data_IF_353763304702
#
_entry.id   IF_353763304702
#
_cell.length_a   1.000
_cell.length_b   1.000
_cell.length_c   1.000
_cell.angle_alpha   90.00
_cell.angle_beta   90.00
_cell.angle_gamma   90.00
#
_symmetry.space_group_name_H-M   'P 1'
#
loop_
_entity.id
_entity.type
_entity.pdbx_description
1 polymer ?
#
# COMPACT_ATOMS: atom_id res chain seq x y z
N UNK A 1 -20.19 17.38 -6.26
CA UNK A 1 -20.43 16.27 -5.59
C UNK A 1 -19.72 15.22 -6.83
N UNK A 2 -18.60 14.50 -6.10
CA UNK A 2 -17.87 13.80 -7.16
C UNK A 2 -19.12 12.56 -7.14
N UNK A 3 -19.22 11.45 -8.19
CA UNK A 3 -19.93 10.28 -8.01
C UNK A 3 -19.29 9.34 -8.52
N UNK A 4 -18.41 8.63 -7.55
CA UNK A 4 -17.97 7.11 -7.57
C UNK A 4 -18.90 5.98 -7.50
N UNK A 5 -18.57 5.12 -8.36
CA UNK A 5 -18.52 3.69 -8.51
C UNK A 5 -17.77 2.53 -7.92
N UNK A 6 -17.85 1.82 -7.35
CA UNK A 6 -17.34 0.95 -6.79
C UNK A 6 -16.67 -0.37 -7.23
N UNK A 7 -15.88 -1.00 -7.34
CA UNK A 7 -15.58 -1.91 -8.46
C UNK A 7 -15.01 -3.09 -7.32
N UNK A 8 -15.61 -4.14 -7.02
CA UNK A 8 -15.26 -5.29 -6.25
C UNK A 8 -15.15 -5.15 -4.97
N UNK A 9 -15.70 -5.99 -4.25
CA UNK A 9 -15.93 -6.32 -2.77
C UNK A 9 -14.59 -7.30 -2.52
N UNK A 10 -13.83 -7.76 -3.68
CA UNK A 10 -12.87 -8.64 -3.21
C UNK A 10 -12.05 -8.58 -2.32
N UNK A 11 -11.21 -7.33 -1.65
CA UNK A 11 -10.44 -7.14 -1.57
C UNK A 11 -10.95 -7.18 0.28
N UNK A 12 -10.66 -6.75 1.55
CA UNK A 12 -11.34 -7.03 2.71
C UNK A 12 -11.23 -4.96 2.70
N UNK A 13 -10.63 -4.46 2.27
CA UNK A 13 -10.96 -2.73 2.67
C UNK A 13 -11.99 -2.08 1.17
N UNK A 14 -12.40 -2.65 0.31
CA UNK A 14 -13.29 -2.23 0.12
C UNK A 14 -14.67 -2.06 0.85
N UNK A 15 -14.96 -2.78 1.55
CA UNK A 15 -16.18 -1.94 3.06
C UNK A 15 -15.50 -0.60 3.43
N UNK A 16 -14.65 -0.61 3.49
CA UNK A 16 -14.10 0.20 4.53
C UNK A 16 -14.10 1.89 3.73
N UNK A 17 -13.40 1.32 2.60
CA UNK A 17 -13.38 2.50 1.18
C UNK A 17 -14.84 3.15 1.09
N UNK A 18 -15.46 1.57 0.90
CA UNK A 18 -17.03 2.63 0.46
C UNK A 18 -17.54 3.33 2.27
N UNK A 19 -17.91 2.86 3.36
CA UNK A 19 -17.85 3.39 4.22
C UNK A 19 -17.10 5.48 4.30
N UNK A 20 -15.52 5.23 3.53
CA UNK A 20 -14.82 6.74 3.84
C UNK A 20 -15.73 7.14 2.89
N UNK A 21 -16.01 6.99 2.00
CA UNK A 21 -17.02 8.18 0.97
C UNK A 21 -18.28 7.95 1.13
N UNK A 22 -18.61 7.22 2.11
CA UNK A 22 -20.78 7.55 2.02
C UNK A 22 -20.37 8.34 3.35
N UNK A 23 -19.09 8.68 3.90
CA UNK A 23 -19.30 9.78 5.30
C UNK A 23 -18.58 10.93 4.10
N UNK A 24 -18.49 11.48 3.28
CA UNK A 24 -17.87 12.53 2.42
C UNK A 24 -19.55 13.18 2.12
N UNK A 25 -19.60 14.64 2.58
CA UNK A 25 -20.71 15.14 2.21
C UNK A 25 -20.40 16.13 0.44
N UNK A 26 -19.45 15.72 -0.04
CA UNK A 26 -18.88 16.15 -1.47
C UNK A 26 -18.75 14.56 -2.12
N UNK A 27 -19.30 13.27 -1.54
CA UNK A 27 -19.13 12.67 -2.48
C UNK A 27 -20.48 11.76 -2.47
N UNK A 28 -21.21 11.34 -3.68
CA UNK A 28 -22.02 10.39 -3.60
C UNK A 28 -21.68 8.69 -4.50
N UNK A 29 -21.97 8.13 -3.96
CA UNK A 29 -21.43 6.68 -4.27
C UNK A 29 -23.10 6.06 -5.28
N UNK A 30 -22.45 5.83 -6.63
CA UNK A 30 -23.86 5.34 -7.63
C UNK A 30 -23.83 4.13 -8.11
N UNK A 31 -22.98 3.45 -8.16
CA UNK A 31 -23.54 2.10 -8.38
C UNK A 31 -21.90 0.94 -8.28
N UNK A 32 -21.92 -0.33 -8.06
CA UNK A 32 -21.79 -1.59 -7.59
C UNK A 32 -21.18 -2.15 -8.96
N UNK A 33 -19.86 -2.66 -9.68
CA UNK A 33 -19.41 -3.40 -10.23
C UNK A 33 -18.92 -4.51 -10.08
N UNK A 34 -19.03 -6.34 -10.19
CA UNK A 34 -18.02 -6.64 -9.37
C UNK A 34 -17.87 -8.14 -10.11
N UNK A 35 -16.48 -8.70 -10.37
CA UNK A 35 -16.63 -9.42 -11.13
C UNK A 35 -16.75 -11.61 -10.50
N UNK A 36 -17.60 -11.23 -9.43
CA UNK A 36 -18.38 -11.93 -8.81
C UNK A 36 -19.52 -11.44 -9.31
N UNK A 37 -20.65 -11.34 -9.97
CA UNK A 37 -22.23 -10.58 -10.14
C UNK A 37 -22.89 -10.87 -8.81
N UNK A 38 -22.52 -12.14 -7.97
CA UNK A 38 -23.43 -12.25 -7.06
C UNK A 38 -23.36 -11.31 -5.41
N UNK A 39 -22.05 -11.65 -5.62
CA UNK A 39 -21.11 -11.34 -4.70
C UNK A 39 -21.46 -9.34 -5.01
N UNK A 40 -21.35 -9.13 -6.00
CA UNK A 40 -21.67 -7.22 -6.51
C UNK A 40 -23.03 -7.15 -6.13
N UNK A 41 -23.88 -7.41 -6.20
CA UNK A 41 -25.06 -7.66 -6.53
C UNK A 41 -25.87 -7.69 -4.53
N UNK A 42 -25.33 -8.26 -4.39
CA UNK A 42 -25.40 -8.26 -2.60
C UNK A 42 -24.92 -7.69 -2.30
N UNK A 43 -23.85 -6.80 -2.40
CA UNK A 43 -23.31 -5.57 -1.78
C UNK A 43 -24.07 -4.52 -2.31
N UNK A 44 -24.32 -3.93 -3.70
CA UNK A 44 -25.26 -3.11 -4.13
C UNK A 44 -26.62 -2.91 -3.03
N UNK A 45 -27.19 -4.00 -3.00
CA UNK A 45 -28.39 -4.01 -2.21
C UNK A 45 -28.00 -3.58 -0.84
N UNK A 46 -26.70 -4.07 -0.04
CA UNK A 46 -26.20 -3.67 1.14
C UNK A 46 -26.21 -2.22 1.31
N UNK A 47 -25.69 -1.76 0.50
CA UNK A 47 -25.20 -0.07 0.46
C UNK A 47 -26.36 0.50 -0.30
N UNK A 48 -27.77 0.16 -1.23
CA UNK A 48 -28.73 0.71 -1.46
C UNK A 48 -28.33 1.54 -2.96
N UNK A 49 -27.02 0.86 -3.44
CA UNK A 49 -26.75 1.60 -4.67
C UNK A 49 -27.24 0.47 -6.13
N UNK A 50 -27.32 0.61 -7.10
CA UNK A 50 -27.17 0.35 -8.21
C UNK A 50 -26.39 -1.08 -8.53
N UNK A 51 -26.90 -1.85 -8.84
CA UNK A 51 -25.37 -2.78 -9.70
C UNK A 51 -25.39 -3.19 -11.50
N UNK A 52 -24.22 -2.94 -11.49
CA UNK A 52 -24.17 -3.08 -13.26
C UNK A 52 -23.02 -4.35 -13.66
N UNK A 53 -23.62 -5.25 -14.32
CA UNK A 53 -23.15 -6.45 -14.71
C UNK A 53 -21.78 -6.48 -15.27
N UNK A 54 -22.28 -5.57 -16.19
CA UNK A 54 -21.40 -4.57 -17.81
C UNK A 54 -20.33 -3.85 -17.57
N UNK A 55 -18.84 -4.03 -17.03
CA UNK A 55 -18.18 -2.99 -16.81
C UNK A 55 -17.99 -1.90 -17.67
N UNK A 56 -17.74 -2.23 -18.96
CA UNK A 56 -17.93 -1.21 -20.66
C UNK A 56 -19.08 -0.13 -20.29
N UNK A 57 -20.42 -1.26 -19.71
CA UNK A 57 -21.68 0.15 -19.78
C UNK A 57 -21.71 0.98 -18.29
N UNK A 58 -20.54 0.40 -17.50
CA UNK A 58 -20.70 0.94 -15.84
C UNK A 58 -19.92 2.35 -15.95
N UNK A 59 -18.84 2.20 -17.20
CA UNK A 59 -17.62 3.59 -17.24
C UNK A 59 -18.66 4.10 -18.83
N UNK A 60 -19.42 3.89 -18.96
CA UNK A 60 -20.24 5.07 -19.65
C UNK A 60 -21.37 6.02 -19.48
N UNK A 61 -21.30 5.34 -17.95
CA UNK A 61 -22.87 6.20 -17.33
C UNK A 61 -21.84 7.37 -17.18
N UNK A 62 -23.31 8.52 -16.99
CA UNK A 62 -22.94 9.77 -17.21
C UNK A 62 -22.52 10.44 -15.50
N UNK A 63 -23.40 9.47 -14.84
CA UNK A 63 -23.08 9.77 -13.69
C UNK A 63 -22.18 8.87 -12.36
N UNK A 64 -21.10 8.60 -13.18
CA UNK A 64 -20.26 8.37 -12.86
C UNK A 64 -18.99 9.25 -13.50
N UNK A 65 -18.38 9.47 -12.33
CA UNK A 65 -17.14 10.30 -12.02
C UNK A 65 -15.57 9.79 -12.24
N UNK A 66 -15.55 8.56 -10.88
CA UNK A 66 -14.55 8.06 -10.65
C UNK A 66 -15.06 6.62 -10.26
N UNK A 67 -13.60 6.29 -10.16
CA UNK A 67 -13.73 4.28 -9.77
C UNK A 67 -13.19 3.96 -8.13
N UNK A 68 -13.35 3.59 -7.49
CA UNK A 68 -12.36 2.76 -6.18
C UNK A 68 -12.64 1.38 -6.61
N UNK A 69 -10.98 0.60 -6.72
CA UNK A 69 -10.69 -0.44 -7.49
C UNK A 69 -10.84 -0.98 -6.49
N UNK A 70 -10.75 -2.41 -5.75
CA UNK A 70 -11.17 -3.25 -4.86
C UNK A 70 -10.94 -4.99 -5.46
N UNK A 71 -10.33 -5.34 -6.99
CA UNK A 71 -10.49 -6.28 -7.05
C UNK A 71 -9.52 -7.04 -7.06
N UNK A 72 -9.42 -8.72 -7.49
CA UNK A 72 -8.32 -9.50 -7.65
C UNK A 72 -7.03 -8.33 -8.35
N UNK A 73 -5.51 -8.81 -7.36
CA UNK A 73 -4.78 -7.69 -8.26
C UNK A 73 -4.56 -7.85 -9.60
N UNK A 74 -4.57 -9.36 -10.21
CA UNK A 74 -4.25 -9.61 -11.86
C UNK A 74 -5.18 -8.84 -12.88
N UNK A 75 -6.25 -8.16 -12.11
CA UNK A 75 -7.21 -7.51 -12.75
C UNK A 75 -7.11 -6.01 -12.86
N UNK A 76 -6.27 -5.74 -12.05
CA UNK A 76 -5.58 -4.20 -11.74
C UNK A 76 -5.23 -3.38 -13.07
N UNK A 77 -5.02 -4.02 -14.36
CA UNK A 77 -4.20 -3.57 -15.25
C UNK A 77 -5.23 -3.12 -16.63
N UNK A 78 -6.07 -4.39 -16.09
CA UNK A 78 -7.40 -4.17 -17.43
C UNK A 78 -8.44 -2.96 -16.96
N UNK A 79 -8.87 -2.94 -15.39
CA UNK A 79 -9.79 -2.42 -14.86
C UNK A 79 -9.49 -0.96 -15.03
N UNK A 80 -7.70 -0.46 -14.87
CA UNK A 80 -7.86 0.72 -14.88
C UNK A 80 -7.29 1.31 -16.17
N UNK A 81 -7.00 0.64 -16.82
CA UNK A 81 -6.67 1.53 -18.53
C UNK A 81 -8.21 1.72 -18.93
N UNK A 82 -8.76 1.46 -18.89
CA UNK A 82 -10.70 1.08 -19.25
C UNK A 82 -11.03 2.23 -18.52
N UNK A 83 -10.89 2.56 -17.17
CA UNK A 83 -11.04 3.53 -16.15
C UNK A 83 -10.50 4.95 -16.78
N UNK A 84 -9.26 4.94 -17.05
CA UNK A 84 -8.59 5.90 -17.62
C UNK A 84 -9.33 6.36 -19.09
N UNK A 85 -9.34 5.48 -19.78
CA UNK A 85 -9.77 5.87 -21.17
C UNK A 85 -11.13 6.12 -21.40
N UNK A 86 -12.20 6.11 -20.29
CA UNK A 86 -12.93 6.13 -20.11
C UNK A 86 -13.57 7.50 -19.49
N UNK A 87 -12.28 8.54 -19.38
CA UNK A 87 -11.92 9.43 -18.68
C UNK A 87 -12.63 9.43 -17.18
N UNK A 88 -13.05 7.75 -16.36
CA UNK A 88 -12.60 7.75 -14.75
C UNK A 88 -11.81 7.85 -13.89
N UNK A 89 -11.90 9.19 -12.68
CA UNK A 89 -10.63 9.56 -11.75
C UNK A 89 -10.07 7.64 -11.27
N UNK A 90 -8.99 7.27 -10.65
CA UNK A 90 -9.12 6.10 -10.20
C UNK A 90 -8.02 6.21 -8.78
N UNK A 91 -9.22 5.62 -7.67
CA UNK A 91 -8.75 5.09 -6.45
C UNK A 91 -8.48 3.69 -6.62
N UNK A 92 -7.57 3.20 -6.34
CA UNK A 92 -6.85 1.67 -6.18
C UNK A 92 -6.38 1.05 -4.51
N UNK A 93 -6.79 -0.25 -4.76
CA UNK A 93 -5.52 -0.69 -3.65
C UNK A 93 -4.17 -1.29 -4.01
N UNK A 94 -3.19 -1.28 -3.16
CA UNK A 94 -1.98 -1.66 -3.48
C UNK A 94 -2.16 -3.40 -3.73
N UNK A 95 -1.30 -3.58 -4.42
CA UNK A 95 -0.47 -2.72 -4.87
C UNK A 95 -0.93 -2.73 -6.55
N UNK A 96 -0.59 -1.39 -7.27
CA UNK A 96 -0.82 -1.43 -8.64
C UNK A 96 -1.05 -2.15 -9.88
N UNK A 97 0.03 -3.09 -9.75
CA UNK A 97 -0.14 -4.09 -10.66
C UNK A 97 0.65 -5.57 -10.67
N UNK A 98 0.97 -6.64 -11.53
CA UNK A 98 1.82 -7.59 -10.83
C UNK A 98 3.27 -7.25 -11.37
N UNK A 99 3.32 -6.62 -12.31
CA UNK A 99 4.46 -6.19 -13.18
C UNK A 99 4.93 -5.07 -13.30
N UNK A 100 5.85 -4.33 -13.65
CA UNK A 100 6.62 -2.87 -14.09
C UNK A 100 6.07 -2.75 -15.08
N UNK A 101 5.44 -3.33 -16.32
CA UNK A 101 5.55 -3.35 -17.52
C UNK A 101 4.18 -3.01 -17.55
N UNK A 102 3.30 -3.81 -16.77
CA UNK A 102 1.67 -3.61 -16.34
C UNK A 102 1.68 -1.91 -16.26
N UNK A 103 2.21 -1.67 -15.10
CA UNK A 103 2.10 -0.25 -14.51
C UNK A 103 2.45 0.54 -15.73
N UNK A 104 3.60 0.16 -16.25
CA UNK A 104 3.76 1.97 -17.79
C UNK A 104 2.68 1.86 -18.32
N UNK A 105 2.25 0.50 -19.23
CA UNK A 105 0.74 0.86 -19.50
C UNK A 105 -0.06 1.70 -18.78
N UNK A 106 -0.15 0.96 -17.51
CA UNK A 106 -1.72 1.82 -16.80
C UNK A 106 -0.85 3.27 -16.92
N UNK A 107 0.28 4.00 -16.02
CA UNK A 107 0.29 4.99 -16.42
C UNK A 107 0.86 5.97 -18.04
N UNK A 108 0.53 4.97 -19.12
CA UNK A 108 0.18 5.88 -20.46
C UNK A 108 -0.95 5.92 -20.37
N UNK A 109 -2.07 5.04 -19.93
CA UNK A 109 -3.46 5.65 -19.86
C UNK A 109 -4.02 6.87 -18.99
N UNK A 110 -3.43 6.75 -18.00
CA UNK A 110 -3.45 7.43 -16.77
C UNK A 110 -3.22 9.34 -17.26
N UNK A 111 -2.09 9.10 -17.86
CA UNK A 111 -1.62 10.52 -18.44
C UNK A 111 -2.20 10.75 -19.52
N UNK A 112 -2.37 9.86 -20.69
CA UNK A 112 -3.29 10.37 -21.71
C UNK A 112 -4.32 11.12 -21.60
N UNK A 113 -5.26 10.60 -20.85
CA UNK A 113 -6.33 10.83 -20.29
C UNK A 113 -6.70 11.90 -19.30
N UNK A 114 -5.82 12.07 -18.65
CA UNK A 114 -5.27 13.52 -17.81
C UNK A 114 -6.17 13.24 -16.56
N UNK A 115 -6.38 12.00 -16.09
CA UNK A 115 -7.32 11.39 -15.32
C UNK A 115 -6.47 11.67 -13.72
N UNK A 116 -7.33 11.64 -12.34
CA UNK A 116 -6.54 11.52 -11.13
C UNK A 116 -6.67 10.21 -10.92
N UNK A 117 -5.62 9.77 -10.30
CA UNK A 117 -5.44 8.59 -10.19
C UNK A 117 -4.38 8.83 -8.41
N UNK A 118 -4.62 7.79 -7.52
CA UNK A 118 -4.79 7.33 -6.50
C UNK A 118 -4.13 5.77 -5.62
N UNK A 119 -3.10 5.31 -5.20
CA UNK A 119 -3.11 3.81 -4.75
C UNK A 119 -3.18 4.51 -2.99
N UNK A 120 -3.55 3.09 -2.78
CA UNK A 120 -3.81 3.19 -0.71
C UNK A 120 -2.63 3.17 0.13
N UNK A 121 -1.94 4.48 0.01
CA UNK A 121 -0.07 3.60 1.22
C UNK A 121 -0.92 4.30 2.68
N UNK A 122 -1.70 4.30 2.80
CA UNK A 122 -2.54 4.80 4.32
C UNK A 122 -1.76 4.92 5.05
N UNK A 123 -0.61 3.88 5.71
CA UNK A 123 0.29 4.09 6.40
C UNK A 123 1.45 5.45 6.22
N UNK A 124 1.73 5.60 5.04
CA UNK A 124 2.28 7.40 5.36
C UNK A 124 1.64 8.37 5.80
N UNK A 125 0.24 8.28 5.95
CA UNK A 125 -0.58 9.84 6.84
C UNK A 125 -0.66 9.48 8.04
N UNK A 126 -0.11 7.72 8.70
CA UNK A 126 -0.12 7.92 10.26
C UNK A 126 1.07 9.00 10.99
N UNK A 127 0.73 9.67 11.99
CA UNK A 127 1.40 10.50 12.93
C UNK A 127 2.68 9.63 13.52
N UNK A 128 3.02 8.36 13.72
CA UNK A 128 4.16 7.64 14.00
C UNK A 128 5.14 7.75 12.34
N UNK A 129 4.48 7.11 11.26
CA UNK A 129 5.55 6.79 10.06
C UNK A 129 6.17 8.74 9.68
N UNK A 130 4.78 9.37 9.71
CA UNK A 130 5.68 11.14 9.41
C UNK A 130 6.30 11.61 10.32
N UNK A 131 6.27 11.14 11.52
CA UNK A 131 7.46 11.26 12.89
C UNK A 131 8.65 11.03 12.41
N UNK A 132 8.73 9.71 11.71
CA UNK A 132 9.96 9.39 11.51
C UNK A 132 10.49 9.70 10.22
N UNK A 133 10.13 9.80 9.20
CA UNK A 133 10.12 10.59 8.16
C UNK A 133 10.92 11.91 8.33
N UNK A 134 10.16 12.72 9.33
CA UNK A 134 10.71 14.42 9.27
C UNK A 134 11.68 14.02 10.51
N UNK A 135 11.96 13.03 11.09
CA UNK A 135 13.02 12.88 12.12
C UNK A 135 14.57 12.55 11.01
N UNK A 136 14.05 11.59 10.11
CA UNK A 136 15.30 11.27 8.82
C UNK A 136 15.23 12.42 8.26
N UNK A 137 14.76 12.88 7.70
CA UNK A 137 14.56 14.32 6.61
C UNK A 137 15.48 15.44 7.34
N UNK A 138 15.51 15.74 8.40
CA UNK A 138 16.10 16.79 9.28
C UNK A 138 17.44 16.32 9.89
N UNK A 139 17.66 15.35 9.81
CA UNK A 139 19.45 15.15 9.83
C UNK A 139 19.25 14.38 11.39
N UNK A 140 18.41 14.56 12.08
CA UNK A 140 17.98 14.29 13.71
C UNK A 140 18.93 12.96 13.95
N UNK A 141 18.65 12.10 13.34
CA UNK A 141 19.29 10.80 12.96
C UNK A 141 20.97 10.69 12.90
N UNK A 142 21.14 11.65 11.91
CA UNK A 142 22.43 11.77 10.96
C UNK A 142 22.25 10.19 9.95
N UNK A 143 23.12 9.82 9.66
CA UNK A 143 23.19 8.93 7.96
C UNK A 143 22.28 8.04 8.77
N UNK A 144 21.08 7.20 8.28
CA UNK A 144 20.38 5.94 8.57
C UNK A 144 21.00 5.06 8.54
N UNK A 145 21.15 3.98 9.10
CA UNK A 145 22.39 3.16 8.53
C UNK A 145 21.55 1.59 8.55
N UNK A 146 20.22 1.47 9.46
CA UNK A 146 19.28 0.36 8.98
C UNK A 146 18.21 0.95 9.49
N UNK A 147 17.07 0.23 8.42
CA UNK A 147 15.49 0.43 8.96
C UNK A 147 14.76 -0.76 8.87
N UNK A 148 14.21 -1.12 9.55
CA UNK A 148 13.70 -2.77 9.95
C UNK A 148 11.76 -2.40 10.33
N UNK A 149 11.46 -3.02 9.08
CA UNK A 149 9.69 -2.83 9.10
C UNK A 149 9.34 -4.15 9.55
N UNK A 150 8.72 -4.50 10.71
CA UNK A 150 7.60 -5.62 10.83
C UNK A 150 5.99 -5.48 10.65
N UNK A 151 5.39 -6.35 9.49
CA UNK A 151 3.88 -6.35 9.98
C UNK A 151 3.16 -7.17 9.56
N UNK A 152 3.18 -8.24 10.59
CA UNK A 152 2.73 -9.74 10.68
C UNK A 152 1.41 -10.23 11.88
N UNK A 153 0.78 -10.82 10.82
CA UNK A 153 -0.33 -11.60 11.88
C UNK A 153 -0.41 -13.02 11.68
N UNK A 154 -1.60 -13.59 12.61
CA UNK A 154 -1.44 -15.15 12.15
C UNK A 154 -2.58 -15.51 11.32
N UNK A 155 -3.06 -14.97 10.38
CA UNK A 155 -4.29 -14.97 9.53
C UNK A 155 -4.47 -16.47 8.78
N UNK A 156 -3.21 -16.96 8.07
CA UNK A 156 -2.93 -18.09 7.54
C UNK A 156 -3.40 -19.35 8.92
N UNK A 157 -2.51 -18.92 9.93
CA UNK A 157 -2.31 -19.94 10.70
C UNK A 157 -3.82 -20.13 11.68
N UNK A 158 -4.91 -19.12 11.76
CA UNK A 158 -5.63 -19.08 12.55
C UNK A 158 -6.79 -19.37 11.39
N UNK A 159 -6.96 -19.41 9.94
CA UNK A 159 -7.93 -19.71 9.38
C UNK A 159 -8.87 -18.39 9.49
N UNK A 160 -8.61 -17.42 9.32
CA UNK A 160 -9.86 -16.38 9.09
C UNK A 160 -9.68 -15.47 7.93
N UNK A 161 -8.29 -15.86 7.22
CA UNK A 161 -8.29 -15.27 5.33
C UNK A 161 -9.17 -16.18 4.88
N UNK A 162 -10.23 -15.26 3.71
CA UNK A 162 -10.31 -16.53 2.95
C UNK A 162 -9.98 -17.32 1.66
N UNK A 163 -10.26 -18.13 1.45
CA UNK A 163 -9.45 -19.69 0.63
C UNK A 163 -8.92 -18.56 -0.70
N UNK A 164 -9.59 -17.83 -1.29
CA UNK A 164 -9.34 -17.00 -2.17
C UNK A 164 -8.24 -16.50 -2.41
N UNK A 165 -7.49 -16.17 -1.08
CA UNK A 165 -6.65 -14.85 -0.16
C UNK A 165 -5.19 -16.00 -0.85
N UNK A 166 -5.26 -17.11 -0.66
CA UNK A 166 -3.87 -18.30 -1.27
C UNK A 166 -4.51 -18.21 -2.56
N UNK A 167 -4.87 -17.79 -3.72
CA UNK A 167 -5.01 -18.05 -5.18
C UNK A 167 -3.69 -17.32 -5.70
N UNK A 168 -2.50 -17.55 -6.21
CA UNK A 168 -1.29 -16.90 -6.79
C UNK A 168 -1.52 -16.27 -7.91
N UNK A 169 -2.82 -16.76 -8.67
CA UNK A 169 -3.04 -16.55 -9.99
C UNK A 169 -3.92 -15.02 -9.55
N UNK A 170 -4.52 -15.11 -8.88
CA UNK A 170 -5.80 -13.79 -8.39
C UNK A 170 -4.84 -12.74 -7.63
N UNK A 171 -4.16 -13.28 -6.89
CA UNK A 171 -2.85 -11.86 -5.80
C UNK A 171 -2.03 -11.86 -6.22
N UNK A 172 -1.23 -12.58 -7.10
CA UNK A 172 0.35 -12.63 -7.56
C UNK A 172 0.88 -13.05 -5.92
N UNK A 173 0.79 -13.44 -4.99
CA UNK A 173 1.60 -13.80 -4.21
C UNK A 173 0.52 -13.54 -2.61
N UNK A 174 1.37 -14.47 -1.51
CA UNK A 174 1.06 -14.14 -0.35
C UNK A 174 1.24 -13.37 0.43
N UNK A 175 2.07 -13.58 2.02
CA UNK A 175 2.02 -12.40 3.11
C UNK A 175 2.99 -11.08 2.38
N UNK A 176 3.99 -11.29 1.66
CA UNK A 176 5.17 -10.56 0.87
C UNK A 176 3.94 -9.50 0.20
N UNK A 177 3.41 -10.01 -0.82
CA UNK A 177 1.96 -9.29 -1.69
C UNK A 177 1.12 -8.60 -1.18
N UNK A 178 0.74 -9.10 0.50
CA UNK A 178 -0.16 -8.47 1.10
C UNK A 178 0.23 -7.41 1.92
N UNK A 179 0.81 -8.45 3.09
CA UNK A 179 1.62 -7.51 4.33
C UNK A 179 2.53 -6.74 3.88
N UNK A 180 3.55 -7.44 3.20
CA UNK A 180 5.11 -6.53 3.02
C UNK A 180 4.63 -5.71 1.49
N UNK A 181 3.83 -5.31 1.15
CA UNK A 181 3.78 -4.01 0.51
C UNK A 181 4.01 -2.79 1.22
N UNK A 182 3.49 -3.02 2.95
CA UNK A 182 4.22 -1.45 3.39
C UNK A 182 4.68 -1.54 3.57
N UNK A 183 5.59 -2.23 4.78
CA UNK A 183 6.86 -2.13 4.69
C UNK A 183 8.10 -1.73 3.46
N UNK A 184 7.68 -2.20 2.06
CA UNK A 184 8.03 -2.09 1.27
C UNK A 184 8.05 -0.88 0.98
N UNK A 185 6.86 -0.20 0.63
CA UNK A 185 6.44 1.34 0.56
C UNK A 185 7.25 2.15 1.15
N UNK A 186 7.36 1.72 3.25
CA UNK A 186 7.17 2.89 3.72
C UNK A 186 9.18 2.81 3.63
N UNK A 187 9.78 2.21 3.46
CA UNK A 187 11.36 1.61 3.24
C UNK A 187 11.71 2.94 2.03
N UNK A 188 10.80 2.62 0.97
CA UNK A 188 11.39 3.47 -0.31
C UNK A 188 10.80 4.91 -0.22
N UNK A 189 10.13 5.21 0.99
CA UNK A 189 9.50 6.57 1.25
C UNK A 189 10.46 7.12 1.90
N UNK A 190 10.70 6.54 2.91
CA UNK A 190 11.84 6.91 3.88
C UNK A 190 13.44 6.97 3.21
N UNK A 191 13.90 5.75 2.82
CA UNK A 191 14.98 6.10 2.28
C UNK A 191 15.78 6.48 0.92
N UNK A 192 14.70 6.63 0.03
CA UNK A 192 14.78 7.05 -1.58
C UNK A 192 15.14 6.09 -2.27
N UNK A 193 16.06 5.60 -3.64
CA UNK A 193 15.86 4.98 -4.70
C UNK A 193 16.73 3.63 -3.78
N UNK A 194 16.23 2.53 -4.46
CA UNK A 194 16.74 1.44 -4.15
C UNK A 194 17.55 1.27 -5.36
N UNK A 195 18.58 0.26 -4.63
CA UNK A 195 20.20 -0.37 -5.45
C UNK A 195 19.87 -1.97 -5.94
N UNK A 196 19.78 -2.59 -4.48
CA UNK A 196 19.87 -4.33 -4.72
C UNK A 196 18.33 -4.35 -3.73
N UNK A 197 18.23 -5.80 -3.62
CA UNK A 197 17.01 -6.68 -3.27
C UNK A 197 17.44 -8.10 -3.22
N UNK A 198 17.19 -8.30 -2.24
CA UNK A 198 17.71 -9.98 -1.65
C UNK A 198 16.37 -10.61 -0.66
N UNK A 199 15.50 -12.09 -0.98
CA UNK A 199 14.63 -12.35 -0.36
C UNK A 199 14.59 -13.60 0.04
N UNK A 200 13.90 -13.98 0.84
CA UNK A 200 13.54 -15.23 0.94
C UNK A 200 12.30 -15.70 1.73
N UNK A 201 11.53 -16.36 1.47
CA UNK A 201 10.27 -16.83 0.58
C UNK A 201 10.10 -18.23 1.74
N UNK A 202 9.16 -18.22 2.76
CA UNK A 202 8.78 -19.83 3.25
C UNK A 202 7.26 -20.06 3.42
N UNK A 203 7.25 -21.20 3.16
CA UNK A 203 5.33 -21.44 3.83
C UNK A 203 5.54 -22.96 4.47
N UNK A 204 4.49 -22.44 5.78
CA UNK A 204 4.29 -23.20 6.66
C UNK A 204 2.73 -23.66 7.26
N UNK A 205 1.96 -22.94 6.22
CA UNK A 205 0.83 -23.89 6.36
C UNK A 205 0.72 -24.53 4.45
N UNK A 206 1.16 -25.10 4.39
CA UNK A 206 1.40 -25.43 2.83
C UNK A 206 -0.05 -25.41 2.01
N UNK A 207 -0.44 -23.35 1.60
CA UNK A 207 -1.05 -23.33 0.59
C UNK A 207 0.03 -23.04 -0.39
N UNK A 208 -0.72 -22.32 -1.62
CA UNK A 208 -0.01 -22.33 -2.70
C UNK A 208 0.71 -20.79 -2.56
N UNK A 209 0.69 -20.06 -2.09
CA UNK A 209 1.30 -19.23 -1.39
C UNK A 209 2.13 -18.74 -0.10
N UNK A 210 3.16 -17.66 -0.09
CA UNK A 210 4.04 -17.88 0.67
C UNK A 210 3.42 -17.12 1.72
N UNK A 211 3.36 -17.45 2.90
CA UNK A 211 3.29 -17.38 4.62
C UNK A 211 4.35 -16.37 5.33
N UNK A 212 5.22 -16.37 4.88
CA UNK A 212 6.23 -16.00 5.45
C UNK A 212 7.33 -15.24 4.76
N UNK A 213 7.90 -14.12 4.83
CA UNK A 213 8.59 -13.61 3.82
C UNK A 213 9.45 -12.19 4.71
N UNK A 214 10.84 -12.24 4.08
CA UNK A 214 12.01 -11.54 4.38
C UNK A 214 12.84 -10.90 3.32
N UNK A 215 12.53 -9.54 3.50
CA UNK A 215 13.18 -8.90 1.99
C UNK A 215 14.51 -7.89 2.52
N UNK A 216 15.99 -7.94 2.11
CA UNK A 216 16.76 -6.82 2.42
C UNK A 216 17.45 -6.00 1.04
N UNK A 217 16.78 -4.87 1.47
CA UNK A 217 17.02 -3.67 0.39
C UNK A 217 18.04 -3.08 0.44
N UNK A 218 19.06 -2.62 -0.35
CA UNK A 218 20.28 -1.40 -0.15
C UNK A 218 19.41 -0.02 -0.85
N UNK A 219 19.93 1.21 -0.58
CA UNK A 219 19.26 2.02 -0.87
C UNK A 219 20.89 2.99 -1.73
N UNK A 220 20.93 4.07 -2.18
CA UNK A 220 21.69 4.87 -2.59
C UNK A 220 21.99 5.36 -1.79
N UNK A 221 21.55 5.95 -0.76
CA UNK A 221 22.51 6.40 0.43
C UNK A 221 23.37 5.92 1.39
N UNK A 222 23.31 4.42 1.04
CA UNK A 222 24.12 3.51 2.13
C UNK A 222 23.46 2.89 2.82
N UNK A 223 21.80 3.00 3.23
CA UNK A 223 20.82 2.55 4.12
C UNK A 223 20.57 0.98 3.47
N UNK A 224 20.26 0.17 4.77
CA UNK A 224 20.11 -1.07 4.44
C UNK A 224 18.48 -1.24 4.88
N UNK A 225 17.52 -1.32 4.21
CA UNK A 225 15.95 -1.46 5.00
C UNK A 225 15.58 -3.15 5.07
N UNK A 226 15.23 -3.63 6.20
CA UNK A 226 15.10 -4.91 6.49
C UNK A 226 13.29 -4.96 6.54
N UNK A 227 12.67 -5.83 5.54
CA UNK A 227 11.35 -6.01 5.51
C UNK A 227 10.90 -7.27 6.00
N UNK A 228 10.27 -7.37 6.41
CA UNK A 228 9.57 -8.43 7.45
C UNK A 228 7.99 -8.78 7.62
N UNK A 229 7.51 -9.94 6.63
CA UNK A 229 6.35 -10.11 6.87
C UNK A 229 5.79 -11.73 6.85
N UNK A 230 4.49 -11.81 8.10
CA UNK A 230 4.32 -13.06 8.22
C UNK A 230 2.48 -13.12 8.34
N UNK A 231 2.01 -13.88 8.00
CA UNK A 231 0.86 -14.05 7.82
C UNK A 231 0.50 -15.64 9.23
N UNK A 232 1.95 -15.85 9.85
CA UNK A 232 2.05 -17.09 10.30
C UNK A 232 1.98 -16.72 11.76
N UNK A 233 1.97 -15.64 11.97
CA UNK A 233 3.01 -14.77 13.79
C UNK A 233 2.02 -14.60 14.42
N UNK A 234 1.33 -15.84 15.86
CA UNK A 234 0.50 -15.03 16.41
C UNK A 234 1.49 -14.38 17.76
N UNK A 235 0.76 -13.24 18.25
CA UNK A 235 1.40 -12.87 18.96
C UNK A 235 2.61 -11.64 18.85
N UNK A 236 2.68 -11.04 17.79
CA UNK A 236 3.50 -10.63 17.05
C UNK A 236 2.92 -9.50 17.05
N UNK A 237 3.89 -8.30 18.17
CA UNK A 237 4.38 -6.95 17.52
C UNK A 237 4.70 -6.50 16.49
N UNK A 238 3.81 -5.20 15.74
CA UNK A 238 3.92 -4.43 14.89
C UNK A 238 5.40 -3.69 15.26
N UNK A 239 6.21 -3.91 14.68
CA UNK A 239 7.93 -3.63 14.90
C UNK A 239 8.37 -2.00 13.38
N UNK A 240 8.90 -0.97 14.11
CA UNK A 240 9.36 0.34 13.55
C UNK A 240 10.70 0.75 14.08
N UNK A 241 11.88 0.08 13.59
CA UNK A 241 13.33 0.55 13.99
C UNK A 241 13.95 1.20 12.86
N UNK A 242 14.49 2.26 13.27
CA UNK A 242 15.62 3.32 12.59
C UNK A 242 16.35 3.77 13.20
N UNK A 243 18.24 2.85 12.74
CA UNK A 243 19.25 3.58 13.26
C UNK A 243 19.94 4.30 12.35
N UNK A 244 20.69 5.01 12.98
CA UNK A 244 21.30 6.27 12.48
C UNK A 244 22.79 6.42 13.29
N UNK A 245 23.74 7.03 12.46
CA UNK A 245 25.26 7.58 13.37
C UNK A 245 25.01 8.46 14.37
N UNK A 246 23.83 9.02 14.43
CA UNK A 246 23.64 10.01 15.73
C UNK A 246 22.12 9.67 16.87
N UNK A 247 21.49 8.65 16.36
CA UNK A 247 20.05 8.62 17.19
C UNK A 247 19.59 7.05 16.43
N UNK A 248 18.19 6.76 17.26
CA UNK A 248 17.70 5.72 17.19
C UNK A 248 16.60 6.03 17.58
N UNK A 249 15.45 5.88 16.46
CA UNK A 249 14.09 5.17 16.64
C UNK A 249 13.17 3.72 16.95
N UNK A 250 12.39 3.33 18.15
CA UNK A 250 12.20 2.37 18.41
C UNK A 250 10.60 2.24 18.67
N UNK A 251 9.63 1.77 17.46
CA UNK A 251 8.47 1.27 17.45
C UNK A 251 8.05 0.16 17.86
N UNK A 252 6.99 -0.46 19.04
CA UNK A 252 6.70 -1.38 19.26
C UNK A 252 4.79 -1.64 19.31
N UNK A 253 4.16 -1.94 18.53
CA UNK A 253 2.97 -1.48 18.11
C UNK A 253 2.61 0.09 18.09
N UNK A 254 2.07 0.86 18.91
CA UNK A 254 1.60 2.29 19.67
C UNK A 254 2.99 2.51 20.23
N UNK A 255 3.69 1.93 20.69
CA UNK A 255 4.79 3.09 22.17
C UNK A 255 6.13 3.32 21.00
N UNK A 256 6.00 4.62 21.12
CA UNK A 256 7.44 4.75 20.05
C UNK A 256 8.49 5.44 20.82
N UNK A 257 9.80 5.54 20.99
CA UNK A 257 10.66 6.12 22.01
C UNK A 257 11.77 6.21 21.07
N UNK A 258 12.89 7.57 21.24
CA UNK A 258 13.77 7.36 20.81
C UNK A 258 14.83 8.22 21.55
N UNK A 259 16.02 8.25 21.23
CA UNK A 259 17.32 8.52 22.10
C UNK A 259 18.33 9.00 20.60
N UNK A 260 19.05 9.67 20.92
CA UNK A 260 19.64 10.40 20.34
C UNK A 260 21.21 11.13 20.90
N UNK A 261 22.61 10.86 20.62
CA UNK A 261 23.53 11.68 21.11
C UNK A 261 23.38 12.85 21.68
N UNK A 262 22.70 13.74 21.40
CA UNK A 262 21.99 14.81 22.30
C UNK A 262 21.05 14.43 23.50
N UNK A 263 20.19 14.05 23.37
CA UNK A 263 19.38 13.13 24.25
C UNK A 263 19.93 12.13 25.33
N UNK A 264 20.88 11.88 25.07
CA UNK A 264 21.83 10.84 25.82
C UNK A 264 22.90 11.43 27.04
N UNK A 265 22.93 12.76 26.92
CA UNK A 265 23.45 13.90 27.68
C UNK A 265 22.58 14.76 28.43
N UNK A 266 21.63 14.55 28.40
CA UNK A 266 20.47 15.52 28.91
C UNK A 266 19.53 14.65 30.09
N UNK A 267 19.18 13.56 29.01
CA UNK A 267 18.34 12.83 30.04
C UNK A 267 18.86 11.55 30.29
N UNK A 268 18.55 11.01 31.36
CA UNK A 268 19.08 9.59 32.15
C UNK A 268 18.69 8.65 31.24
N UNK A 269 20.05 7.27 30.99
CA UNK A 269 19.41 6.84 30.12
C UNK A 269 19.03 7.43 28.99
N UNK A 270 18.64 8.66 28.66
CA UNK A 270 19.20 9.41 27.05
C UNK A 270 17.82 8.94 26.04
N UNK A 271 16.60 7.94 26.76
CA UNK A 271 15.29 7.84 26.15
C UNK A 271 14.70 8.75 26.15
N UNK A 272 13.41 9.07 25.39
CA UNK A 272 12.52 9.70 25.62
C UNK A 272 10.99 9.47 24.46
N UNK A 273 9.69 9.92 24.79
CA UNK A 273 8.86 9.54 23.84
C UNK A 273 8.76 11.41 23.10
N UNK A 274 8.60 10.87 21.50
CA UNK A 274 8.87 12.40 20.81
C UNK A 274 7.12 12.71 20.44
N UNK A 275 6.69 14.20 20.58
CA UNK A 275 5.46 14.53 20.40
C UNK A 275 5.47 13.75 18.97
N UNK A 276 4.33 13.55 18.35
CA UNK A 276 3.91 12.99 17.04
C UNK A 276 3.39 14.18 16.48
N UNK A 277 3.25 14.63 15.34
CA UNK A 277 2.20 15.52 14.23
C UNK A 277 1.37 15.03 14.15
N UNK A 278 0.07 15.78 13.89
CA UNK A 278 -0.92 15.45 13.69
C UNK A 278 -1.40 14.56 12.17
N UNK A 279 -1.80 13.52 12.01
CA UNK A 279 -2.16 12.46 10.70
C UNK A 279 -2.69 13.25 9.98
N UNK A 280 -2.69 12.94 8.53
CA UNK A 280 -2.78 13.13 7.57
C UNK A 280 -3.99 12.68 7.04
N UNK A 281 -4.95 13.52 6.40
CA UNK A 281 -6.23 13.04 5.83
C UNK A 281 -6.02 11.38 5.36
N UNK A 282 -7.17 10.60 5.46
CA UNK A 282 -6.93 9.42 4.63
C UNK A 282 -6.76 9.39 2.87
N UNK A 283 -6.34 8.55 2.47
CA UNK A 283 -5.57 8.58 1.41
C UNK A 283 -6.94 8.52 0.05
N UNK A 284 -7.95 8.24 0.27
CA UNK A 284 -9.53 8.71 0.14
C UNK A 284 -9.66 9.58 0.15
N UNK A 285 -9.63 10.96 1.21
CA UNK A 285 -10.20 11.86 1.38
C UNK A 285 -8.74 12.79 0.53
N UNK A 286 -7.67 12.69 0.54
CA UNK A 286 -6.87 13.11 -0.79
C UNK A 286 -6.70 13.12 -1.85
N UNK A 287 -7.35 12.05 -2.59
CA UNK A 287 -7.95 11.96 -3.70
C UNK A 287 -9.11 12.56 -4.14
N UNK A 288 -9.56 12.42 -3.43
CA UNK A 288 -10.99 13.21 -3.52
C UNK A 288 -10.74 15.69 -3.93
N UNK A 289 -9.77 15.47 -2.44
CA UNK A 289 -9.11 16.97 -2.95
C UNK A 289 -8.97 17.41 -3.78
N UNK A 290 -8.08 16.36 -4.25
CA UNK A 290 -7.36 16.02 -5.80
C UNK A 290 -8.33 16.83 -7.02
N UNK A 291 -9.85 15.84 -7.31
CA UNK A 291 -9.82 16.10 -7.72
C UNK A 291 -10.96 17.65 -8.15
N UNK A 292 -11.53 17.52 -6.51
CA UNK A 292 -12.97 18.71 -6.20
C UNK A 292 -11.87 20.12 -5.87
N UNK A 293 -10.87 20.31 -5.74
CA UNK A 293 -9.96 21.38 -5.14
C UNK A 293 -8.96 21.67 -5.79
N UNK A 294 -8.22 20.65 -6.52
CA UNK A 294 -6.58 20.60 -6.93
C UNK A 294 -5.68 20.39 -5.60
N UNK A 295 -6.11 19.70 -4.67
CA UNK A 295 -5.18 19.27 -3.30
C UNK A 295 -4.16 18.39 -4.33
N UNK A 296 -2.84 18.39 -3.18
CA UNK A 296 -1.79 17.61 -4.03
C UNK A 296 -1.75 16.02 -3.71
N UNK A 297 -1.26 15.60 -5.67
CA UNK A 297 -1.33 13.92 -5.15
C UNK A 297 -0.33 13.46 -4.47
N UNK A 298 -0.36 12.92 -3.86
CA UNK A 298 0.84 12.43 -2.93
C UNK A 298 1.19 10.92 -3.31
N UNK A 299 -0.18 10.14 -3.77
CA UNK A 299 0.23 8.22 -3.68
C UNK A 299 -0.41 7.98 -5.33
N UNK A 300 0.71 8.82 -6.27
CA UNK A 300 0.46 8.71 -7.71
C UNK A 300 0.43 7.46 -8.98
N UNK A 301 0.69 7.24 -9.72
CA UNK A 301 0.93 6.46 -10.57
C UNK A 301 2.43 6.14 -10.56
N UNK A 302 3.17 6.82 -10.40
CA UNK A 302 4.86 6.74 -9.95
C UNK A 302 5.02 6.17 -8.37
N UNK A 303 4.35 6.55 -7.57
CA UNK A 303 4.46 5.55 -6.24
C UNK A 303 3.93 3.98 -6.51
N UNK A 304 2.72 3.97 -7.07
CA UNK A 304 2.73 2.68 -7.45
C UNK A 304 3.79 1.61 -8.32
N UNK A 305 3.69 2.42 -9.20
CA UNK A 305 5.17 1.88 -10.13
C UNK A 305 6.12 1.32 -9.03
N UNK A 306 6.46 2.23 -8.21
CA UNK A 306 7.91 2.51 -7.47
C UNK A 306 7.50 1.08 -6.67
N UNK A 307 6.83 1.01 -5.85
CA UNK A 307 6.16 -0.33 -5.26
C UNK A 307 5.39 -1.29 -5.77
N UNK A 308 5.34 -1.50 -6.91
CA UNK A 308 5.46 -2.66 -8.28
C UNK A 308 6.60 -3.66 -7.98
N UNK A 309 7.65 -2.71 -8.40
CA UNK A 309 9.30 -2.36 -8.76
C UNK A 309 10.24 -3.24 -7.42
N UNK A 310 9.45 -3.03 -6.33
CA UNK A 310 10.41 -3.62 -4.83
C UNK A 310 9.60 -4.43 -5.08
N UNK A 311 8.20 -5.07 -5.47
CA UNK A 311 7.92 -6.35 -5.02
C UNK A 311 7.92 -7.35 -5.82
N UNK A 312 7.95 -7.18 -7.50
CA UNK A 312 8.12 -7.86 -8.36
C UNK A 312 9.98 -8.42 -8.09
N UNK A 313 10.80 -7.38 -7.81
CA UNK A 313 12.22 -7.54 -7.78
C UNK A 313 12.55 -8.75 -6.63
N UNK A 314 11.49 -8.45 -5.09
CA UNK A 314 11.51 -9.51 -4.65
C UNK A 314 11.13 -10.84 -4.58
N UNK A 315 10.08 -10.95 -5.26
CA UNK A 315 9.72 -12.41 -5.95
C UNK A 315 11.03 -12.65 -6.74
N UNK A 316 11.48 -11.93 -8.36
CA UNK A 316 12.36 -12.82 -8.64
C UNK A 316 13.39 -12.87 -7.76
N UNK A 317 13.75 -12.40 -6.76
CA UNK A 317 15.36 -12.59 -5.77
C UNK A 317 14.90 -14.02 -4.81
N UNK A 318 13.81 -14.31 -4.39
CA UNK A 318 13.59 -15.30 -3.77
C UNK A 318 13.60 -16.31 -5.08
N UNK A 319 12.65 -16.21 -6.08
CA UNK A 319 12.68 -17.52 -7.28
C UNK A 319 14.13 -17.80 -7.73
N UNK A 320 14.72 -17.01 -7.87
CA UNK A 320 16.41 -17.11 -8.48
C UNK A 320 17.34 -17.45 -7.55
N UNK A 321 17.08 -17.07 -5.97
CA UNK A 321 17.89 -17.00 -4.63
C UNK A 321 19.33 -16.21 -5.00
N UNK A 322 19.25 -15.39 -5.58
CA UNK A 322 20.23 -14.24 -6.03
C UNK A 322 19.84 -13.08 -5.64
N UNK A 323 20.20 -11.97 -5.78
CA UNK A 323 20.53 -10.51 -5.57
C UNK A 323 19.99 -9.99 -6.85
N UNK A 324 19.09 -9.32 -6.32
CA UNK A 324 18.48 -8.12 -7.94
C UNK A 324 18.37 -6.85 -8.00
N UNK A 325 19.03 -6.46 -9.24
CA UNK A 325 19.50 -4.96 -8.84
C UNK A 325 18.75 -4.31 -9.76
N UNK A 326 18.00 -2.83 -8.83
CA UNK A 326 17.08 -1.68 -9.54
C UNK A 326 17.90 -1.62 -10.76
N UNK A 327 16.81 -1.29 -12.07
CA UNK A 327 17.57 -0.72 -13.26
C UNK A 327 18.01 0.91 -12.77
N UNK A 328 18.87 1.74 -13.56
CA UNK A 328 19.62 2.68 -13.14
C UNK A 328 18.87 4.00 -13.60
#
# INVERSE_FOLDING_TARGET
MLKVALLSKWHVHAVEYANRFKAMDDVELTCVWDEDPARGQAWAQELGLDFEADLDTLLKRPDVDAVSICSPTNMHKELMIKAANAKKHIFTEKVMALTVADCDEIIQAVEANGVKFTICEFQRCEPRNLFIKQAIESGLLGDVTVLRVRNCHNGALAGWLPDYWYDPETTGGGAMMDLGAHPMYLSQWMLGRPVCIQSTFNNFTGHPVEDNAISVIEFENKAVAISETSLVSPLTPRMFEVYGTKGVILCVDDDIRMKTLESDRMVEGGWFVPKLPEALPHPTRQWVDSILYGGPERYGVQEGRALTELMENAYIADREKREVAFAK
#
